data_IF_096066028899
#
_entry.id   IF_096066028899
#
_cell.length_a   1.000
_cell.length_b   1.000
_cell.length_c   1.000
_cell.angle_alpha   90.00
_cell.angle_beta   90.00
_cell.angle_gamma   90.00
#
_symmetry.space_group_name_H-M   'P 1'
#
loop_
_entity.id
_entity.type
_entity.pdbx_description
1 polymer ?
#
# COMPACT_ATOMS: atom_id res chain seq x y z
N UNK A 1 12.84 5.02 22.20
CA UNK A 1 12.53 5.98 21.02
C UNK A 1 13.62 5.63 19.93
N UNK A 2 13.27 4.93 19.15
CA UNK A 2 13.70 3.82 17.92
C UNK A 2 14.93 5.29 17.03
N UNK A 3 15.72 4.78 16.76
CA UNK A 3 16.42 6.41 15.92
C UNK A 3 16.26 6.30 15.12
N UNK A 4 15.25 6.28 14.39
CA UNK A 4 14.27 6.42 13.05
C UNK A 4 12.75 6.22 13.02
N UNK A 5 12.45 7.46 14.22
CA UNK A 5 11.26 7.61 14.01
C UNK A 5 10.34 9.08 13.22
N UNK A 6 9.64 9.29 12.91
CA UNK A 6 8.79 10.99 12.56
C UNK A 6 7.55 10.59 12.65
N UNK A 7 7.14 11.93 13.05
CA UNK A 7 5.97 12.35 13.13
C UNK A 7 5.09 12.49 11.98
N UNK A 8 3.73 11.88 11.76
CA UNK A 8 2.75 11.96 10.94
C UNK A 8 3.31 13.02 9.91
N UNK A 9 3.09 14.26 10.78
CA UNK A 9 3.44 15.40 9.44
C UNK A 9 4.78 15.14 8.89
N UNK A 10 5.36 14.87 10.04
CA UNK A 10 7.14 14.56 9.54
C UNK A 10 7.47 13.98 8.11
N UNK A 11 6.42 12.56 8.32
CA UNK A 11 6.73 11.57 7.27
C UNK A 11 5.57 11.94 6.20
N UNK A 12 4.68 12.75 6.18
CA UNK A 12 3.60 12.95 5.13
C UNK A 12 4.81 14.40 4.47
N UNK A 13 5.12 14.95 5.32
CA UNK A 13 6.03 16.18 4.60
C UNK A 13 7.56 15.76 3.27
N UNK A 14 7.65 14.53 3.80
CA UNK A 14 8.88 13.50 3.16
C UNK A 14 8.20 12.83 1.93
N UNK A 15 7.08 12.61 2.38
CA UNK A 15 6.45 11.67 0.92
C UNK A 15 6.30 11.86 -0.24
N UNK A 16 7.29 11.05 -1.32
CA UNK A 16 7.28 11.10 -2.90
C UNK A 16 6.25 10.31 -3.22
N UNK A 17 5.98 10.44 -4.55
CA UNK A 17 5.29 9.34 -5.39
C UNK A 17 6.38 8.28 -5.71
N UNK A 18 5.48 7.02 -5.26
CA UNK A 18 6.40 5.78 -5.41
C UNK A 18 6.45 5.01 -3.69
N UNK A 19 6.78 5.83 -2.77
CA UNK A 19 6.84 5.81 -1.27
C UNK A 19 6.16 4.88 -1.15
N UNK A 20 6.17 3.65 0.15
CA UNK A 20 5.42 2.78 0.59
C UNK A 20 5.37 3.19 2.07
N UNK A 21 3.48 2.72 1.91
CA UNK A 21 3.31 3.02 3.71
C UNK A 21 2.83 1.55 3.96
N UNK A 22 3.66 1.15 5.21
CA UNK A 22 3.38 -0.07 5.69
C UNK A 22 2.83 -0.62 6.74
N UNK A 23 1.31 -1.26 7.43
CA UNK A 23 1.00 -1.02 8.39
C UNK A 23 0.70 -2.66 8.67
N UNK A 24 0.35 -2.49 10.42
CA UNK A 24 0.84 -3.88 11.54
C UNK A 24 -0.10 -3.29 12.03
N UNK A 25 -1.33 -4.23 12.48
CA UNK A 25 -2.24 -4.50 13.31
C UNK A 25 -2.04 -4.89 14.56
N UNK A 26 -2.41 -5.01 15.44
CA UNK A 26 -3.01 -5.36 16.83
C UNK A 26 -3.57 -6.64 17.15
N UNK A 27 -4.61 -6.42 16.18
CA UNK A 27 -5.56 -7.53 17.42
C UNK A 27 -5.40 -9.20 17.36
N UNK A 28 -5.84 -9.62 17.33
CA UNK A 28 -5.63 -11.24 17.47
C UNK A 28 -5.33 -12.21 16.27
N UNK A 29 -6.22 -11.43 15.67
CA UNK A 29 -6.07 -11.89 13.88
C UNK A 29 -5.04 -11.42 13.65
N UNK A 30 -4.64 -10.40 13.67
CA UNK A 30 -3.68 -9.88 12.99
C UNK A 30 -2.46 -10.88 13.40
N UNK A 31 -1.94 -10.81 14.50
CA UNK A 31 -0.79 -11.63 15.13
C UNK A 31 -0.94 -13.39 14.28
N UNK A 32 -2.34 -13.72 14.74
CA UNK A 32 -2.49 -15.20 13.68
C UNK A 32 -2.15 -15.04 12.24
N UNK A 33 -2.50 -13.78 12.13
CA UNK A 33 -1.99 -13.90 10.39
C UNK A 33 -0.54 -13.91 9.79
N UNK A 34 -0.32 -12.93 10.69
CA UNK A 34 1.46 -12.79 10.47
C UNK A 34 2.01 -14.31 11.06
N UNK A 35 1.18 -14.94 12.12
CA UNK A 35 1.87 -16.07 12.03
C UNK A 35 2.19 -17.10 11.41
N UNK A 36 1.04 -16.88 10.58
CA UNK A 36 0.48 -18.03 9.39
C UNK A 36 1.53 -17.60 8.08
N UNK A 37 1.98 -15.93 7.48
CA UNK A 37 2.29 -15.86 6.53
C UNK A 37 3.90 -15.56 6.71
N UNK A 38 3.87 -15.55 8.04
CA UNK A 38 5.73 -15.00 8.09
C UNK A 38 5.80 -12.99 7.98
N UNK A 39 5.22 -12.36 7.83
CA UNK A 39 5.17 -11.42 7.44
C UNK A 39 4.67 -10.53 8.22
N UNK A 40 5.78 -9.54 8.56
CA UNK A 40 6.02 -8.43 9.85
C UNK A 40 4.96 -7.05 9.56
N UNK A 41 3.83 -7.35 7.82
CA UNK A 41 3.05 -6.35 8.26
C UNK A 41 2.21 -7.00 7.53
N UNK A 42 0.87 -6.67 7.76
CA UNK A 42 -0.65 -6.89 6.69
C UNK A 42 -1.43 -6.04 5.86
N UNK A 43 -0.47 -4.88 5.65
CA UNK A 43 -1.41 -4.02 4.87
C UNK A 43 -0.36 -3.00 3.97
N UNK A 44 0.08 -2.95 2.77
CA UNK A 44 0.97 -1.92 2.05
C UNK A 44 -0.08 -0.67 0.88
N UNK A 45 0.42 0.41 1.18
CA UNK A 45 -0.40 1.39 -0.23
C UNK A 45 1.31 2.03 -0.37
N UNK A 46 0.70 2.90 -1.42
CA UNK A 46 1.82 3.45 -2.42
C UNK A 46 1.42 4.91 -2.30
N UNK A 47 2.59 5.78 -2.18
CA UNK A 47 2.54 7.42 -2.02
C UNK A 47 2.44 7.79 -3.83
N UNK A 48 1.68 8.50 -3.85
CA UNK A 48 1.04 9.60 -5.07
C UNK A 48 1.11 10.72 -4.46
N UNK A 49 2.16 11.57 -5.35
CA UNK A 49 2.12 13.10 -4.97
C UNK A 49 1.91 14.12 -5.99
N UNK A 50 0.73 14.75 -6.47
CA UNK A 50 0.43 15.54 -7.70
C UNK A 50 0.70 16.91 -7.73
N UNK A 51 1.18 18.08 -8.16
CA UNK A 51 1.69 19.37 -7.96
C UNK A 51 0.74 19.80 -7.27
N UNK A 52 -0.51 20.17 -7.29
CA UNK A 52 -1.52 21.00 -6.31
C UNK A 52 -2.54 20.36 -5.80
N UNK A 53 -2.04 18.92 -5.22
CA UNK A 53 -2.91 17.98 -4.55
C UNK A 53 -1.89 17.59 -2.95
N UNK A 54 -2.66 17.74 -1.96
CA UNK A 54 -2.19 16.88 -0.58
C UNK A 54 -1.64 15.58 -0.81
N UNK A 55 -0.66 14.95 -0.37
CA UNK A 55 -0.06 13.62 -0.75
C UNK A 55 -1.09 12.36 -0.69
N UNK A 56 -1.36 11.73 -1.63
CA UNK A 56 -2.37 10.67 -1.76
C UNK A 56 -1.92 9.57 -1.39
N UNK A 57 -2.98 8.46 -0.41
CA UNK A 57 -2.47 6.67 -0.51
C UNK A 57 -3.35 6.12 -1.73
N UNK A 58 -2.36 5.29 -2.35
CA UNK A 58 -2.97 4.84 -3.84
C UNK A 58 -2.82 3.10 -2.69
N UNK A 59 -4.19 2.49 -2.69
CA UNK A 59 -3.98 0.89 -1.80
C UNK A 59 -5.43 0.59 -2.52
N UNK A 60 -5.61 -0.62 -1.66
CA UNK A 60 -6.70 -1.22 -2.17
C UNK A 60 -7.28 -1.96 -0.41
N UNK A 61 -8.41 -1.23 0.03
CA UNK A 61 -9.24 -1.33 1.32
C UNK A 61 -10.75 -2.32 1.34
N UNK A 62 -11.20 -2.39 2.17
CA UNK A 62 -12.68 -3.14 2.57
C UNK A 62 -13.27 -2.22 3.10
N UNK A 63 -12.65 -1.33 4.10
CA UNK A 63 -13.57 0.21 4.17
C UNK A 63 -14.13 1.05 2.82
N UNK A 64 -15.02 1.55 3.58
CA UNK A 64 -15.64 2.55 2.86
C UNK A 64 -15.84 3.71 3.69
N UNK A 65 -14.93 4.37 4.19
CA UNK A 65 -14.93 5.29 5.78
C UNK A 65 -14.62 6.59 5.29
N UNK A 66 -13.25 6.86 4.25
CA UNK A 66 -12.57 7.69 3.71
C UNK A 66 -13.12 7.42 1.87
N UNK A 67 -13.34 9.27 1.65
CA UNK A 67 -13.60 9.44 0.32
C UNK A 67 -12.31 9.07 -0.34
N UNK A 68 -13.00 8.24 -1.44
CA UNK A 68 -11.98 8.32 -2.43
C UNK A 68 -11.86 9.54 -3.66
N UNK A 69 -10.98 10.03 -3.38
CA UNK A 69 -10.59 10.94 -4.24
C UNK A 69 -10.49 11.31 -5.89
N UNK A 70 -10.30 10.34 -6.77
CA UNK A 70 -10.65 9.64 -7.72
C UNK A 70 -12.18 9.63 -8.24
N UNK A 71 -12.98 8.88 -7.42
CA UNK A 71 -14.43 9.26 -8.00
C UNK A 71 -15.17 10.18 -7.31
N UNK A 72 -14.62 10.75 -6.28
CA UNK A 72 -15.48 11.73 -5.45
C UNK A 72 -16.59 10.49 -4.43
N UNK A 73 -16.22 9.46 -4.24
CA UNK A 73 -17.36 8.47 -3.83
C UNK A 73 -16.78 7.43 -2.27
N UNK A 74 -17.91 7.29 -1.69
CA UNK A 74 -17.45 6.05 -0.84
C UNK A 74 -17.57 4.60 -1.29
N UNK A 75 -16.50 3.95 -1.72
CA UNK A 75 -16.71 2.55 -1.34
C UNK A 75 -15.60 1.13 -1.24
N UNK A 76 -15.76 0.35 -2.08
CA UNK A 76 -14.86 -0.74 -1.59
C UNK A 76 -13.79 -1.34 -2.78
N UNK A 77 -12.66 -1.84 -2.29
CA UNK A 77 -11.63 -2.34 -3.22
C UNK A 77 -9.88 -1.29 -3.36
N UNK A 78 -9.84 -0.78 -4.79
CA UNK A 78 -8.86 0.05 -4.79
C UNK A 78 -9.24 1.33 -4.96
N UNK A 79 -8.48 2.37 -4.43
CA UNK A 79 -9.01 3.78 -3.73
C UNK A 79 -7.99 4.49 -3.91
N UNK A 80 -8.19 5.52 -4.59
CA UNK A 80 -6.97 6.98 -3.86
C UNK A 80 -7.62 8.01 -2.83
N UNK A 81 -7.14 7.97 -1.46
CA UNK A 81 -7.27 8.69 -0.53
C UNK A 81 -6.59 9.38 -0.39
N UNK A 82 -6.77 10.62 0.54
CA UNK A 82 -5.51 11.50 1.22
C UNK A 82 -4.78 10.74 2.26
N UNK A 83 -3.62 10.63 1.69
CA UNK A 83 -2.62 9.78 2.89
C UNK A 83 -2.75 10.47 4.33
N UNK A 84 -2.89 11.66 4.72
CA UNK A 84 -2.75 11.54 6.20
C UNK A 84 -3.78 11.31 6.45
N UNK A 85 -5.22 11.52 6.19
CA UNK A 85 -6.39 10.53 6.34
C UNK A 85 -6.49 9.47 6.68
N UNK A 86 -6.08 8.94 5.85
CA UNK A 86 -5.72 7.19 5.78
C UNK A 86 -5.03 6.57 6.52
N UNK A 87 -4.25 7.36 7.07
CA UNK A 87 -3.08 6.91 8.08
C UNK A 87 -3.78 7.25 9.39
N UNK A 88 -4.82 8.21 9.71
CA UNK A 88 -5.12 8.83 11.03
C UNK A 88 -6.16 7.48 11.34
N UNK A 89 -6.58 7.36 10.39
CA UNK A 89 -7.74 6.36 10.10
C UNK A 89 -7.26 4.61 10.58
N UNK A 90 -6.30 4.00 10.00
CA UNK A 90 -5.51 2.91 10.24
C UNK A 90 -4.70 2.72 11.27
N UNK A 91 -4.09 3.96 12.12
CA UNK A 91 -3.73 4.01 13.44
C UNK A 91 -4.35 4.13 14.30
N UNK A 92 -5.80 5.14 14.34
CA UNK A 92 -6.30 5.49 15.31
C UNK A 92 -7.57 4.59 15.12
N UNK A 93 -8.09 4.28 14.45
CA UNK A 93 -9.27 3.51 14.65
C UNK A 93 -8.75 2.14 14.13
N UNK A 94 -8.32 1.40 13.58
CA UNK A 94 -7.42 0.21 13.37
C UNK A 94 -6.81 -0.48 14.74
N UNK A 95 -5.81 0.79 15.28
CA UNK A 95 -5.09 0.34 15.68
C UNK A 95 -3.81 -0.36 15.74
N UNK A 96 -3.06 0.12 14.02
CA UNK A 96 -2.50 -0.34 13.36
C UNK A 96 -0.63 0.94 13.75
N UNK A 97 -0.09 0.08 13.71
CA UNK A 97 1.44 1.03 13.07
C UNK A 97 1.53 0.93 12.33
N UNK A 98 2.35 2.34 11.42
CA UNK A 98 2.67 2.56 10.47
C UNK A 98 4.47 2.91 10.14
N UNK A 99 4.48 2.45 8.89
CA UNK A 99 5.87 3.13 8.78
C UNK A 99 6.35 3.54 7.12
N UNK A 100 7.19 3.98 6.78
CA UNK A 100 7.26 4.36 5.62
C UNK A 100 8.57 4.23 5.23
N UNK A 101 8.55 3.85 3.86
CA UNK A 101 9.66 3.21 3.39
C UNK A 101 9.37 4.01 1.43
N UNK A 102 10.88 4.64 1.75
CA UNK A 102 11.58 5.66 0.23
C UNK A 102 11.73 5.45 -0.49
N UNK A 103 11.37 5.22 -1.75
CA UNK A 103 11.71 5.13 -3.08
C UNK A 103 12.96 5.70 -3.46
N UNK A 104 13.92 5.00 -3.81
CA UNK A 104 15.34 5.68 -4.62
C UNK A 104 15.31 4.95 -6.00
N UNK A 105 14.75 6.11 -6.94
CA UNK A 105 15.12 5.97 -8.37
C UNK A 105 16.49 6.92 -8.64
N UNK A 106 17.35 6.24 -9.22
CA UNK A 106 18.50 6.68 -9.73
C UNK A 106 18.05 7.90 -10.67
N UNK A 107 18.35 9.05 -11.08
CA UNK A 107 17.74 9.96 -11.75
C UNK A 107 16.67 10.73 -12.11
N UNK A 108 16.00 10.67 -10.84
CA UNK A 108 14.39 10.65 -10.49
C UNK A 108 14.23 12.16 -10.19
N UNK A 109 15.34 12.92 -9.57
CA UNK A 109 15.51 14.05 -8.64
C UNK A 109 14.25 14.37 -7.43
N UNK A 110 13.93 15.79 -7.26
CA UNK A 110 13.12 15.59 -6.05
C UNK A 110 11.51 15.02 -5.79
N UNK A 111 11.18 14.35 -7.15
CA UNK A 111 9.89 13.75 -7.58
C UNK A 111 9.64 12.69 -7.09
N UNK A 112 10.99 11.79 -7.08
CA UNK A 112 11.27 10.28 -6.39
C UNK A 112 11.44 9.42 -7.61
N UNK A 113 10.08 9.94 -8.88
CA UNK A 113 10.27 9.04 -9.97
C UNK A 113 10.67 9.83 -11.53
N UNK A 114 10.35 9.25 -12.43
CA UNK A 114 10.65 10.33 -13.68
C UNK A 114 9.11 10.21 -13.88
N UNK A 115 9.16 11.46 -15.06
CA UNK A 115 7.83 11.31 -15.10
C UNK A 115 7.23 10.78 -16.07
N UNK A 116 8.08 9.38 -16.95
CA UNK A 116 7.52 8.18 -17.45
C UNK A 116 6.71 7.63 -16.55
N UNK A 117 7.33 7.53 -15.69
CA UNK A 117 7.04 6.62 -14.25
C UNK A 117 5.71 7.02 -13.28
N UNK A 118 5.57 8.27 -13.20
CA UNK A 118 4.58 9.42 -13.02
C UNK A 118 3.75 9.21 -13.93
N UNK A 119 3.11 9.08 -15.08
CA UNK A 119 2.31 9.10 -15.94
C UNK A 119 2.17 7.56 -16.19
N UNK A 120 2.77 6.53 -15.72
CA UNK A 120 2.48 4.95 -15.49
C UNK A 120 1.40 4.82 -14.15
N UNK A 121 1.75 5.98 -13.42
CA UNK A 121 1.16 5.47 -11.91
C UNK A 121 0.14 5.92 -12.51
N UNK A 122 -0.40 7.30 -13.06
CA UNK A 122 -1.73 7.79 -13.49
C UNK A 122 -2.41 6.60 -14.34
N UNK A 123 -2.06 6.31 -15.37
CA UNK A 123 -2.35 5.74 -15.65
C UNK A 123 -3.26 4.18 -15.18
N UNK A 124 -2.30 3.18 -14.37
CA UNK A 124 -2.52 2.84 -13.40
C UNK A 124 -4.13 2.54 -12.60
N UNK A 125 -4.22 4.07 -12.11
CA UNK A 125 -4.99 5.04 -11.15
C UNK A 125 -6.01 4.42 -12.05
N UNK A 126 -6.27 5.07 -13.44
CA UNK A 126 -7.34 5.33 -13.99
C UNK A 126 -7.77 4.11 -14.51
N UNK A 127 -7.12 3.04 -14.97
CA UNK A 127 -7.71 1.56 -15.06
C UNK A 127 -8.12 0.78 -13.84
N UNK A 128 -7.64 0.90 -12.48
CA UNK A 128 -7.98 0.44 -11.91
C UNK A 128 -8.41 0.68 -10.70
N UNK A 129 -8.37 1.89 -10.46
CA UNK A 129 -9.48 2.71 -9.49
C UNK A 129 -11.03 2.41 -9.46
N UNK A 130 -11.76 2.40 -8.17
CA UNK A 130 -13.30 1.50 -8.13
C UNK A 130 -13.42 -0.03 -8.59
N UNK A 131 -11.96 -0.86 -8.98
CA UNK A 131 -12.07 -1.83 -9.13
C UNK A 131 -12.98 -2.76 -7.70
N UNK A 132 -13.67 -3.35 -7.97
CA UNK A 132 -13.47 -4.23 -6.54
C UNK A 132 -13.20 -4.60 -6.12
N UNK A 133 -12.67 -5.74 -4.81
CA UNK A 133 -12.24 -7.19 -4.43
C UNK A 133 -12.49 -8.01 -5.60
N UNK A 134 -11.81 -8.92 -6.31
CA UNK A 134 -12.40 -10.18 -6.66
C UNK A 134 -13.66 -10.72 -6.17
N UNK A 135 -14.68 -10.66 -6.39
CA UNK A 135 -16.17 -11.20 -6.28
C UNK A 135 -15.79 -12.20 -6.22
N UNK A 136 -16.00 -12.94 -5.17
CA UNK A 136 -15.50 -14.22 -4.18
C UNK A 136 -17.23 -15.15 -4.52
N UNK A 137 -17.79 -15.10 -5.86
CA UNK A 137 -18.82 -16.09 -6.21
C UNK A 137 -18.33 -17.32 -5.84
N UNK A 138 -17.39 -17.93 -5.83
CA UNK A 138 -16.67 -18.74 -6.08
C UNK A 138 -16.55 -19.02 -4.11
N UNK A 139 -16.66 -18.50 -3.91
CA UNK A 139 -16.04 -17.93 -2.37
C UNK A 139 -17.36 -17.57 -1.51
N UNK A 140 -19.09 -17.44 -1.60
CA UNK A 140 -20.27 -17.55 -1.12
C UNK A 140 -20.69 -18.63 -0.41
N UNK A 141 -20.34 -19.90 -1.35
CA UNK A 141 -20.42 -21.48 -0.36
C UNK A 141 -19.62 -21.78 0.58
N UNK A 142 -18.44 -21.13 0.31
CA UNK A 142 -17.41 -21.58 1.66
C UNK A 142 -17.60 -20.77 3.18
N UNK A 143 -18.21 -19.93 2.64
CA UNK A 143 -18.43 -18.41 3.56
C UNK A 143 -18.91 -18.96 5.25
N UNK A 144 -19.49 -19.82 5.09
CA UNK A 144 -20.30 -19.96 6.99
C UNK A 144 -19.63 -20.01 7.62
N UNK A 145 -18.28 -20.75 8.00
CA UNK A 145 -17.14 -20.99 9.25
C UNK A 145 -15.68 -20.96 9.00
N UNK A 146 -15.10 -19.67 8.48
CA UNK A 146 -14.36 -18.45 8.29
C UNK A 146 -13.84 -17.23 8.07
N UNK A 147 -15.49 -16.77 8.11
CA UNK A 147 -15.58 -15.16 7.84
C UNK A 147 -14.59 -14.21 8.01
N UNK A 148 -14.10 -14.08 8.93
CA UNK A 148 -12.95 -12.76 9.22
C UNK A 148 -11.48 -12.66 8.45
N UNK A 149 -11.17 -14.21 8.98
CA UNK A 149 -9.70 -14.85 8.79
C UNK A 149 -9.31 -14.65 6.68
N UNK A 150 -10.58 -14.33 6.02
CA UNK A 150 -10.37 -14.58 4.68
C UNK A 150 -10.87 -13.97 4.38
N UNK A 151 -11.50 -12.66 4.45
CA UNK A 151 -11.74 -10.93 4.30
C UNK A 151 -10.18 -10.30 4.73
N UNK A 152 -9.74 -10.55 5.58
CA UNK A 152 -8.35 -10.44 5.95
C UNK A 152 -7.28 -10.39 4.73
N UNK A 153 -7.60 -11.62 4.59
CA UNK A 153 -6.31 -12.21 3.70
C UNK A 153 -6.32 -11.64 2.10
N UNK A 154 -7.81 -11.55 1.92
CA UNK A 154 -8.26 -10.84 0.58
C UNK A 154 -7.99 -9.83 0.43
N UNK A 155 -8.10 -8.98 1.63
CA UNK A 155 -7.35 -7.58 1.53
C UNK A 155 -5.73 -7.36 1.66
N UNK A 156 -5.61 -8.33 2.11
CA UNK A 156 -3.80 -8.40 2.57
C UNK A 156 -2.97 -8.50 1.10
N UNK A 157 -3.66 -9.64 0.49
CA UNK A 157 -3.28 -9.80 -0.97
C UNK A 157 -3.60 -8.83 -2.16
N UNK A 158 -4.71 -8.27 -2.04
CA UNK A 158 -4.91 -7.50 -2.90
C UNK A 158 -4.63 -5.92 -2.68
N UNK A 159 -3.97 -5.42 -1.89
CA UNK A 159 -3.10 -4.23 -1.58
C UNK A 159 -1.70 -4.24 -1.93
N UNK A 160 -1.19 -5.14 -1.69
CA UNK A 160 -0.21 -6.06 -2.50
C UNK A 160 0.54 -6.08 -3.52
N UNK A 161 -1.54 -6.64 -4.61
CA UNK A 161 -1.37 -6.86 -5.90
C UNK A 161 -1.11 -5.11 -6.45
N UNK A 162 -2.26 -4.70 -6.21
CA UNK A 162 -2.35 -3.17 -6.69
C UNK A 162 -0.72 -2.08 -6.90
N UNK A 163 -0.33 -2.53 -5.55
CA UNK A 163 1.07 -1.88 -5.20
C UNK A 163 2.14 -2.48 -6.35
N UNK A 164 2.18 -3.82 -6.40
CA UNK A 164 2.64 -4.65 -7.33
C UNK A 164 2.47 -4.55 -8.51
N UNK A 165 1.09 -3.96 -9.02
CA UNK A 165 0.73 -3.89 -10.73
C UNK A 165 1.41 -2.64 -10.88
N UNK A 166 1.62 -1.37 -9.83
CA UNK A 166 2.00 0.11 -10.58
C UNK A 166 3.09 -0.29 -9.86
N UNK A 167 4.14 -0.90 -9.76
CA UNK A 167 5.34 -0.92 -9.76
C UNK A 167 5.85 -1.36 -10.98
N UNK A 168 5.37 -2.40 -11.87
CA UNK A 168 5.48 -3.44 -13.09
C UNK A 168 5.14 -2.46 -14.27
N UNK A 169 4.10 -1.79 -13.75
CA UNK A 169 3.80 -0.18 -14.80
C UNK A 169 4.54 0.56 -14.81
N UNK A 170 5.50 1.18 -13.91
CA UNK A 170 6.47 1.97 -13.32
C UNK A 170 8.10 1.33 -14.49
N UNK A 171 8.16 -0.14 -14.24
CA UNK A 171 9.42 -0.68 -14.56
C UNK A 171 10.42 -1.28 -13.53
N UNK A 172 9.45 -0.99 -12.29
CA UNK A 172 10.40 -1.40 -10.87
C UNK A 172 10.63 -2.74 -10.52
N UNK A 173 9.17 -3.43 -10.81
CA UNK A 173 9.22 -4.57 -11.06
C UNK A 173 9.17 -5.48 -12.15
N UNK A 174 10.01 -6.98 -12.41
CA UNK A 174 9.51 -7.47 -13.31
C UNK A 174 8.52 -8.12 -13.61
N UNK A 175 7.73 -7.84 -14.97
CA UNK A 175 6.28 -8.01 -15.66
C UNK A 175 6.46 -9.64 -15.76
N UNK A 176 6.92 -10.33 -15.63
CA UNK A 176 7.29 -11.74 -15.98
C UNK A 176 6.45 -12.70 -14.65
N UNK A 177 6.48 -11.60 -13.02
CA UNK A 177 5.89 -12.58 -12.37
C UNK A 177 4.43 -11.75 -12.09
N UNK A 178 3.45 -12.92 -11.82
CA UNK A 178 2.50 -12.15 -11.36
C UNK A 178 2.06 -11.33 -10.47
N UNK A 179 1.20 -10.58 -10.27
CA UNK A 179 1.20 -9.74 -9.37
C UNK A 179 0.10 -10.50 -7.90
N UNK A 180 -0.27 -10.79 -7.86
CA UNK A 180 -0.72 -12.04 -7.21
C UNK A 180 0.52 -12.82 -6.67
N UNK A 181 1.70 -12.79 -6.58
CA UNK A 181 2.96 -13.56 -5.98
C UNK A 181 3.44 -12.24 -4.83
N UNK A 182 2.99 -11.10 -4.85
CA UNK A 182 3.35 -10.10 -3.99
C UNK A 182 2.18 -9.98 -2.86
N UNK A 183 2.94 -10.22 -1.86
CA UNK A 183 2.03 -9.65 -0.25
C UNK A 183 2.90 -8.80 0.76
N UNK A 184 1.92 -7.89 1.31
CA UNK A 184 2.31 -6.87 2.02
C UNK A 184 4.23 -7.08 3.03
N UNK A 185 4.32 -8.22 3.27
CA UNK A 185 5.62 -8.96 3.77
C UNK A 185 6.85 -8.52 2.38
N UNK A 186 6.36 -8.86 1.25
CA UNK A 186 7.23 -8.66 0.34
C UNK A 186 7.94 -7.66 0.15
N UNK A 187 7.03 -6.56 0.31
CA UNK A 187 7.39 -4.82 0.78
C UNK A 187 8.27 -4.58 2.13
N UNK A 188 8.59 -5.57 2.94
CA UNK A 188 9.53 -5.65 3.98
C UNK A 188 10.82 -5.36 3.52
N UNK A 189 11.51 -4.67 3.98
CA UNK A 189 13.47 -4.69 3.89
C UNK A 189 13.86 -6.10 4.58
N UNK A 190 13.23 -6.78 5.23
CA UNK A 190 13.89 -8.57 5.43
C UNK A 190 13.68 -9.49 4.76
N UNK A 191 12.84 -8.73 3.29
CA UNK A 191 12.34 -9.71 2.53
C UNK A 191 13.45 -9.54 1.11
N UNK A 192 14.28 -8.78 0.84
CA UNK A 192 15.01 -8.01 -0.12
C UNK A 192 14.05 -8.41 -1.82
N UNK A 193 13.25 -7.42 -1.69
CA UNK A 193 12.43 -6.90 -3.02
C UNK A 193 13.42 -6.56 -3.86
N UNK A 194 13.74 -7.32 -5.31
CA UNK A 194 15.16 -6.56 -6.31
C UNK A 194 13.89 -5.61 -7.04
N UNK A 195 14.29 -4.40 -7.22
CA UNK A 195 13.80 -3.90 -8.02
C UNK A 195 14.85 -3.15 -9.29
N UNK A 196 13.90 -3.54 -10.14
CA UNK A 196 14.60 -2.96 -11.53
C UNK A 196 15.32 -1.84 -11.51
N UNK A 197 16.14 -1.12 -12.79
CA UNK A 197 16.61 0.11 -13.20
C UNK A 197 17.37 0.62 -12.04
N UNK A 198 18.01 -0.27 -11.37
CA UNK A 198 19.07 0.28 -9.81
C UNK A 198 18.27 1.34 -8.80
N UNK A 199 16.81 1.03 -8.81
CA UNK A 199 15.87 1.20 -7.63
C UNK A 199 15.94 1.05 -6.77
N UNK A 200 15.93 1.66 -5.43
CA UNK A 200 16.14 0.66 -4.22
C UNK A 200 14.64 1.09 -3.27
N UNK A 201 14.54 0.26 -2.29
CA UNK A 201 13.83 0.69 -1.35
C UNK A 201 14.67 1.00 -0.03
N UNK A 202 14.07 1.81 0.48
CA UNK A 202 15.26 2.41 2.08
C UNK A 202 14.84 1.38 2.94
N UNK A 203 15.04 1.54 4.34
CA UNK A 203 14.53 0.74 5.75
C UNK A 203 13.54 1.66 6.10
N UNK A 204 12.67 0.69 6.78
CA UNK A 204 11.34 1.15 7.71
C UNK A 204 11.94 2.66 8.27
N UNK A 205 11.16 3.46 8.35
CA UNK A 205 10.92 4.65 9.14
C UNK A 205 9.46 4.73 10.06
N UNK A 206 9.59 4.33 10.67
CA UNK A 206 8.80 4.47 11.99
C UNK A 206 7.71 5.61 12.24
N UNK A 207 6.27 5.90 11.71
CA UNK A 207 5.44 6.97 12.27
C UNK A 207 4.63 7.17 13.23
N UNK A 208 5.13 7.96 13.71
CA UNK A 208 4.30 8.20 15.13
C UNK A 208 3.13 9.13 14.91
N UNK A 209 1.64 8.45 15.01
CA UNK A 209 0.79 8.97 14.86
C UNK A 209 0.12 9.64 16.27
#
# INVERSE_FOLDING_TARGET
VDAYSLTLRGAVDLTRTGDLWLFRGRSGADRAIRAVTNAPVNHVGMAVVLEDMPPLMWHAELGKGLLDVWTGSHHRGVQLHDLREAVEQWCGRYEQHAWLRQLDVPGAGESGVTPEMEAAVLRTIARLDGTPFPATAALAGRWARGRLRRAARVEETYCAEVVAATYQAMGLLDGERPTNYYDPGKFWSGDHLDLQQGATLGTEIAVLV
#
